data_IF_949040833773
#
_entry.id   IF_949040833773
#
_cell.length_a   1.000
_cell.length_b   1.000
_cell.length_c   1.000
_cell.angle_alpha   90.00
_cell.angle_beta   90.00
_cell.angle_gamma   90.00
#
_symmetry.space_group_name_H-M   'P 1'
#
loop_
_entity.id
_entity.type
_entity.pdbx_description
1 polymer ?
#
# COMPACT_ATOMS: atom_id res chain seq x y z
N UNK A 1 -21.69 -9.11 -8.68
CA UNK A 1 -23.00 -9.09 -7.37
C UNK A 1 -22.25 -9.47 -6.01
N UNK A 2 -22.57 -9.08 -4.83
CA UNK A 2 -21.96 -8.77 -3.67
C UNK A 2 -21.07 -7.60 -3.38
N UNK A 3 -22.20 -6.23 -4.25
CA UNK A 3 -21.68 -5.16 -3.83
C UNK A 3 -21.75 -5.03 -1.86
N UNK A 4 -21.03 -4.57 -1.40
CA UNK A 4 -21.09 -3.66 -0.20
C UNK A 4 -21.80 -2.31 0.09
N UNK A 5 -21.94 -1.82 -0.93
CA UNK A 5 -22.69 -0.99 -1.08
C UNK A 5 -24.83 -1.08 -1.42
N UNK A 6 -25.05 -0.72 -0.46
CA UNK A 6 -26.53 -0.12 -0.55
C UNK A 6 -26.97 1.11 -1.00
N UNK A 7 -28.28 1.21 -1.10
CA UNK A 7 -28.68 2.63 -1.65
C UNK A 7 -28.10 3.84 -0.54
N UNK A 8 -27.92 3.45 0.28
CA UNK A 8 -27.65 4.63 1.35
C UNK A 8 -26.96 4.02 2.44
N UNK A 9 -25.79 3.29 2.54
CA UNK A 9 -24.94 2.87 3.13
C UNK A 9 -23.47 1.98 2.65
N UNK A 10 -22.55 1.66 2.54
CA UNK A 10 -21.48 1.14 2.41
C UNK A 10 -21.36 0.07 4.22
N UNK A 11 -20.73 -1.13 3.74
CA UNK A 11 -20.22 -2.11 4.55
C UNK A 11 -18.90 -2.25 4.46
N UNK A 12 -18.00 -1.63 5.95
CA UNK A 12 -17.12 -1.93 5.74
C UNK A 12 -16.53 -2.97 7.18
N UNK A 13 -15.88 -3.78 6.72
CA UNK A 13 -16.27 -5.14 8.22
C UNK A 13 -17.28 -5.15 8.68
N UNK A 14 -17.43 -4.55 10.21
CA UNK A 14 -19.04 -5.04 11.15
C UNK A 14 -19.20 -3.33 11.07
N UNK A 15 -18.62 -2.43 10.17
CA UNK A 15 -19.28 -0.97 9.93
C UNK A 15 -20.42 -0.79 9.09
N UNK A 16 -21.14 -0.26 9.10
CA UNK A 16 -22.07 0.45 8.66
C UNK A 16 -22.50 1.78 8.70
N UNK A 17 -22.22 2.41 7.04
CA UNK A 17 -21.65 3.66 7.29
C UNK A 17 -22.59 4.79 6.33
N UNK A 18 -23.37 5.33 6.82
CA UNK A 18 -24.11 5.85 5.56
C UNK A 18 -23.37 6.64 4.50
N UNK A 19 -23.31 6.24 3.42
CA UNK A 19 -22.98 7.13 2.13
C UNK A 19 -23.88 7.67 0.89
N UNK A 20 -22.94 8.68 0.28
CA UNK A 20 -23.73 9.41 -0.88
C UNK A 20 -22.45 8.68 -1.99
N UNK A 21 -22.79 9.41 -3.38
CA UNK A 21 -22.11 9.53 -4.39
C UNK A 21 -21.26 10.74 -4.65
N UNK A 22 -20.08 10.98 -4.93
CA UNK A 22 -19.03 12.31 -4.84
C UNK A 22 -18.69 12.37 -6.05
N UNK A 23 -18.50 13.40 -7.04
CA UNK A 23 -17.88 12.86 -8.13
C UNK A 23 -16.22 13.60 -8.19
N UNK A 24 -15.82 13.89 -6.78
CA UNK A 24 -14.58 14.28 -6.42
C UNK A 24 -14.16 13.35 -5.95
N UNK A 25 -14.59 11.82 -5.71
CA UNK A 25 -13.99 11.04 -5.12
C UNK A 25 -13.82 10.11 -6.55
N UNK A 26 -14.89 10.07 -7.49
CA UNK A 26 -14.06 9.70 -8.57
C UNK A 26 -13.05 10.06 -9.47
N UNK A 27 -12.81 11.45 -9.42
CA UNK A 27 -11.67 12.26 -9.87
C UNK A 27 -10.44 11.95 -9.24
N UNK A 28 -10.06 12.13 -7.81
CA UNK A 28 -9.13 11.14 -6.96
C UNK A 28 -9.20 9.55 -7.26
N UNK A 29 -9.94 8.89 -7.19
CA UNK A 29 -9.51 7.50 -8.00
C UNK A 29 -8.88 7.38 -9.23
N UNK A 30 -9.50 8.25 -10.13
CA UNK A 30 -9.04 8.34 -11.63
C UNK A 30 -7.13 8.96 -11.69
N UNK A 31 -6.97 10.00 -10.87
CA UNK A 31 -5.54 10.43 -10.73
C UNK A 31 -5.19 9.63 -10.10
N UNK A 32 -4.95 8.79 -9.14
CA UNK A 32 -4.45 7.74 -8.86
C UNK A 32 -4.38 6.35 -9.58
N UNK A 33 -5.55 5.72 -10.19
CA UNK A 33 -5.19 5.19 -10.98
C UNK A 33 -4.09 4.84 -12.43
N UNK A 34 -4.20 6.55 -12.37
CA UNK A 34 -3.31 7.10 -13.84
C UNK A 34 -1.63 7.25 -13.85
N UNK A 35 -1.67 7.13 -12.27
CA UNK A 35 -0.05 7.39 -11.19
C UNK A 35 -0.29 5.92 -10.92
N UNK A 36 -0.81 4.42 -10.88
CA UNK A 36 -0.21 3.06 -11.05
C UNK A 36 0.49 2.86 -12.36
N UNK A 37 1.30 1.49 -11.89
CA UNK A 37 2.18 0.44 -13.12
C UNK A 37 1.14 0.77 -14.34
N UNK A 38 1.80 0.77 -15.60
CA UNK A 38 0.88 0.30 -16.84
C UNK A 38 0.53 -1.21 -17.12
N UNK A 39 1.26 -1.69 -16.26
CA UNK A 39 1.16 -3.19 -16.97
C UNK A 39 -0.01 -4.07 -16.67
N UNK A 40 -0.68 -4.82 -17.62
CA UNK A 40 -1.55 -5.55 -17.53
C UNK A 40 -2.16 -6.19 -16.25
N UNK A 41 -0.77 -6.47 -15.71
CA UNK A 41 -0.94 -7.15 -13.93
C UNK A 41 -1.75 -6.26 -12.94
N UNK A 42 -1.89 -5.00 -13.12
CA UNK A 42 -2.11 -3.71 -12.54
C UNK A 42 -3.89 -3.48 -12.80
N UNK A 43 -3.90 -3.97 -14.40
CA UNK A 43 -5.37 -3.73 -14.58
C UNK A 43 -6.53 -3.58 -14.06
N UNK A 44 -6.78 -5.13 -13.13
CA UNK A 44 -7.55 -5.20 -12.15
C UNK A 44 -8.06 -4.47 -11.11
N UNK A 45 -6.71 -4.28 -10.41
CA UNK A 45 -6.02 -2.96 -9.30
C UNK A 45 -6.45 -1.78 -9.65
N UNK A 46 -6.88 -1.52 -11.08
CA UNK A 46 -7.44 0.00 -11.53
C UNK A 46 -8.31 0.15 -11.51
N UNK A 47 -9.15 -0.61 -12.29
CA UNK A 47 -10.73 -1.34 -12.36
C UNK A 47 -11.26 -0.80 -11.03
N UNK A 48 -10.76 -1.83 -10.21
CA UNK A 48 -11.29 -2.16 -8.91
C UNK A 48 -10.84 -0.59 -8.11
N UNK A 49 -9.97 0.17 -8.05
CA UNK A 49 -9.84 1.34 -7.54
C UNK A 49 -10.93 2.33 -7.89
N UNK A 50 -11.01 2.44 -9.22
CA UNK A 50 -12.19 3.44 -10.02
C UNK A 50 -13.45 3.22 -9.10
N UNK A 51 -14.22 2.13 -9.12
CA UNK A 51 -15.55 1.34 -8.39
C UNK A 51 -15.44 1.28 -7.08
N UNK A 52 -14.22 0.85 -6.42
CA UNK A 52 -14.46 0.56 -4.63
C UNK A 52 -13.80 1.68 -3.97
N UNK A 53 -13.40 2.82 -4.15
CA UNK A 53 -12.77 3.87 -3.34
C UNK A 53 -13.76 4.49 -2.84
N UNK A 54 -13.78 4.35 -1.64
CA UNK A 54 -14.77 5.14 -0.68
C UNK A 54 -13.82 6.10 0.55
N UNK A 55 -14.05 7.27 0.76
CA UNK A 55 -13.59 8.07 1.50
C UNK A 55 -14.56 8.16 3.02
N UNK A 56 -13.38 7.89 3.98
CA UNK A 56 -14.15 7.90 5.25
C UNK A 56 -13.52 9.07 5.79
N UNK A 57 -14.38 9.52 7.38
CA UNK A 57 -13.85 9.93 8.27
C UNK A 57 -12.12 9.93 8.79
N UNK A 58 -11.73 10.73 9.28
CA UNK A 58 -9.96 10.52 10.04
C UNK A 58 -10.37 9.36 10.83
N UNK A 59 -11.05 9.59 11.77
CA UNK A 59 -11.81 8.41 12.91
C UNK A 59 -11.72 7.23 12.90
N UNK A 60 -12.71 7.21 11.53
CA UNK A 60 -13.22 5.59 11.10
C UNK A 60 -12.01 5.29 10.18
N UNK A 61 -11.29 6.08 9.09
CA UNK A 61 -9.83 5.05 8.98
C UNK A 61 -9.11 4.77 9.35
N UNK A 62 -8.69 5.61 10.61
CA UNK A 62 -7.62 5.55 12.03
C UNK A 62 -8.40 4.29 12.44
N UNK A 63 -9.13 3.98 12.53
CA UNK A 63 -10.25 2.61 13.55
C UNK A 63 -9.67 1.29 12.60
N UNK A 64 -9.94 1.25 11.46
CA UNK A 64 -9.60 0.51 10.04
C UNK A 64 -7.99 0.41 10.32
N UNK A 65 -7.07 1.62 9.81
CA UNK A 65 -5.60 0.88 9.74
C UNK A 65 -5.48 0.03 10.78
N UNK A 66 -5.94 0.40 12.35
CA UNK A 66 -5.14 0.23 13.40
C UNK A 66 -5.69 -1.20 13.44
N UNK A 67 -6.44 -2.00 13.09
CA UNK A 67 -7.87 -2.76 13.74
C UNK A 67 -8.03 -3.99 12.40
N UNK A 68 -7.26 -3.52 11.38
CA UNK A 68 -7.80 -4.53 9.87
C UNK A 68 -6.58 -4.88 9.75
N UNK A 69 -5.24 -4.94 10.34
CA UNK A 69 -4.20 -5.30 9.81
C UNK A 69 -4.10 -6.68 9.88
N UNK A 70 -3.04 -7.45 9.40
CA UNK A 70 -2.70 -8.95 9.33
C UNK A 70 -1.94 -9.86 10.38
N UNK A 71 -3.19 -9.79 11.77
CA UNK A 71 -2.10 -10.40 13.04
C UNK A 71 -2.30 -11.96 12.60
N UNK A 72 -0.80 -12.75 12.22
CA UNK A 72 -0.50 -13.91 12.34
C UNK A 72 0.20 -14.77 13.65
N UNK A 73 -0.63 -15.56 13.91
CA UNK A 73 0.62 -16.76 15.01
C UNK A 73 1.25 -17.48 15.15
N UNK A 74 2.42 -17.25 14.44
CA UNK A 74 3.35 -18.58 14.56
C UNK A 74 4.10 -19.14 15.59
N UNK A 75 4.47 -20.26 15.61
CA UNK A 75 4.89 -21.36 16.22
C UNK A 75 6.12 -21.95 15.63
N UNK A 76 6.87 -22.79 16.78
CA UNK A 76 8.12 -23.50 16.41
C UNK A 76 7.81 -24.73 16.41
N UNK A 77 8.08 -25.80 16.12
CA UNK A 77 7.47 -26.66 17.21
C UNK A 77 9.39 -27.64 16.74
N UNK A 78 9.51 -28.79 17.71
CA UNK A 78 10.63 -29.14 18.13
C UNK A 78 10.51 -30.43 17.01
N UNK A 79 11.32 -31.02 16.57
CA UNK A 79 11.15 -32.21 15.79
C UNK A 79 11.36 -33.43 16.24
N UNK A 80 11.40 -33.37 17.41
CA UNK A 80 11.59 -34.66 18.34
C UNK A 80 10.13 -35.05 19.20
N UNK A 81 9.44 -33.57 19.72
CA UNK A 81 8.27 -34.28 20.20
C UNK A 81 6.94 -33.97 19.48
N UNK A 82 6.99 -33.22 18.17
CA UNK A 82 5.95 -32.43 17.13
C UNK A 82 4.89 -31.60 17.84
N UNK A 83 5.31 -31.22 19.25
CA UNK A 83 5.09 -30.00 20.05
C UNK A 83 5.71 -28.94 19.99
N UNK A 84 5.27 -27.53 20.02
CA UNK A 84 5.56 -26.44 20.30
C UNK A 84 6.77 -26.28 21.50
N UNK A 85 8.12 -25.96 20.77
CA UNK A 85 9.33 -26.07 21.58
C UNK A 85 9.00 -24.64 22.61
N UNK A 86 8.78 -24.90 23.54
CA UNK A 86 8.88 -24.04 24.96
C UNK A 86 10.37 -23.70 24.91
N UNK A 87 11.45 -24.19 24.96
CA UNK A 87 12.58 -23.97 25.48
C UNK A 87 13.34 -22.71 24.48
N UNK A 88 12.56 -22.18 23.59
CA UNK A 88 13.50 -20.92 22.64
C UNK A 88 11.61 -20.22 22.27
N UNK A 89 10.52 -20.69 23.31
CA UNK A 89 9.07 -19.60 23.36
C UNK A 89 9.04 -19.39 21.90
N UNK A 90 8.97 -20.82 21.12
CA UNK A 90 8.77 -20.91 20.22
C UNK A 90 6.92 -20.66 19.73
N UNK A 91 5.95 -19.89 19.98
CA UNK A 91 5.11 -19.25 20.18
C UNK A 91 4.79 -17.43 19.99
N UNK A 92 4.70 -17.02 19.18
CA UNK A 92 4.77 -15.62 19.00
C UNK A 92 3.62 -14.83 17.94
N UNK A 93 3.19 -13.70 17.85
CA UNK A 93 2.15 -13.73 17.08
C UNK A 93 3.38 -12.11 16.02
N UNK A 94 2.68 -11.47 15.09
CA UNK A 94 3.36 -10.64 13.82
C UNK A 94 2.32 -10.20 13.61
N UNK A 95 2.38 -8.93 12.85
CA UNK A 95 1.88 -8.06 12.38
C UNK A 95 2.11 -7.69 11.15
N UNK A 96 1.20 -8.06 9.82
CA UNK A 96 1.75 -7.27 8.60
C UNK A 96 0.48 -6.41 8.31
N UNK A 97 1.34 -5.35 7.51
CA UNK A 97 0.49 -4.78 6.18
C UNK A 97 -0.38 -5.26 5.23
N UNK A 98 -2.06 -5.08 5.42
CA UNK A 98 -2.16 -6.04 4.71
C UNK A 98 -2.01 -6.10 2.79
N UNK A 99 -2.46 -6.64 1.89
CA UNK A 99 -2.43 -6.83 0.49
C UNK A 99 -3.12 -5.88 0.25
N UNK A 100 -2.65 -5.13 -1.38
CA UNK A 100 -3.44 -4.34 -1.94
C UNK A 100 -3.64 -2.70 -1.24
N UNK A 101 -2.47 -2.70 -0.49
CA UNK A 101 -2.19 -1.19 0.28
C UNK A 101 -1.29 -0.58 -0.74
N UNK A 102 -1.62 0.92 -0.76
CA UNK A 102 -0.86 1.74 -1.70
C UNK A 102 -0.16 2.73 -0.43
N UNK A 103 1.04 2.83 -0.77
CA UNK A 103 1.83 3.54 0.27
C UNK A 103 2.52 4.63 -0.97
N UNK A 104 3.04 5.90 -0.51
CA UNK A 104 3.92 6.62 -0.93
C UNK A 104 5.00 6.91 -0.21
N UNK A 105 6.20 7.42 -1.22
CA UNK A 105 7.54 8.40 -0.28
C UNK A 105 7.79 9.46 -1.34
N UNK A 106 8.42 10.18 -0.40
CA UNK A 106 9.50 11.23 -1.63
C UNK A 106 10.43 11.15 -1.06
N UNK A 107 11.07 11.58 -2.90
CA UNK A 107 12.77 10.90 -2.95
C UNK A 107 13.19 12.64 -3.16
N UNK A 108 13.55 13.25 -1.86
CA UNK A 108 14.62 14.51 -2.47
C UNK A 108 15.31 14.46 -2.93
N UNK A 109 15.96 15.04 -4.41
CA UNK A 109 17.33 14.94 -4.62
C UNK A 109 17.71 16.73 -4.27
N UNK A 110 18.78 17.02 -3.46
CA UNK A 110 19.27 18.31 -3.47
C UNK A 110 19.83 18.91 -4.25
N UNK A 111 19.83 19.90 -5.08
CA UNK A 111 20.44 20.43 -6.05
C UNK A 111 21.66 20.87 -6.30
N UNK A 112 22.93 20.88 -5.13
CA UNK A 112 23.73 20.83 -4.97
C UNK A 112 24.29 19.49 -4.23
N UNK A 113 24.91 19.01 -5.30
CA UNK A 113 25.53 17.39 -4.78
C UNK A 113 27.32 17.43 -5.32
N UNK A 114 27.84 16.63 -4.37
CA UNK A 114 29.37 16.39 -4.46
C UNK A 114 29.51 15.37 -5.67
N UNK A 115 30.04 16.10 -6.49
CA UNK A 115 30.72 14.99 -7.41
C UNK A 115 29.34 14.21 -8.48
N UNK A 116 28.38 14.50 -7.94
CA UNK A 116 27.03 13.75 -8.53
C UNK A 116 25.98 14.73 -9.16
N UNK A 117 25.17 14.85 -10.40
CA UNK A 117 24.44 15.60 -11.20
C UNK A 117 23.32 14.86 -10.55
N UNK A 118 21.96 15.68 -10.12
CA UNK A 118 20.43 15.68 -9.88
C UNK A 118 20.17 14.55 -11.10
N UNK A 119 20.56 14.49 -11.93
CA UNK A 119 19.66 14.14 -13.33
C UNK A 119 20.24 12.46 -13.30
N UNK A 120 21.96 12.03 -12.84
CA UNK A 120 22.15 11.00 -12.64
C UNK A 120 21.36 10.14 -11.63
N UNK A 121 20.92 10.83 -10.73
CA UNK A 121 20.18 10.28 -9.32
C UNK A 121 18.96 9.54 -9.63
N UNK A 122 18.05 10.71 -10.56
CA UNK A 122 17.15 10.48 -11.10
C UNK A 122 17.10 9.32 -12.06
N UNK A 123 18.26 8.93 -13.34
CA UNK A 123 18.43 8.03 -14.17
C UNK A 123 18.82 6.28 -13.38
N UNK A 124 19.59 6.39 -11.96
CA UNK A 124 19.77 5.37 -11.60
C UNK A 124 18.23 4.65 -10.95
N UNK A 125 17.52 5.83 -10.58
CA UNK A 125 16.29 5.80 -9.34
C UNK A 125 15.17 4.81 -10.60
N UNK A 126 15.24 5.58 -12.27
CA UNK A 126 13.99 5.01 -12.89
C UNK A 126 14.47 3.60 -13.06
N UNK A 127 15.12 3.04 -12.66
CA UNK A 127 15.55 1.15 -13.17
C UNK A 127 15.19 0.75 -12.02
N UNK A 128 14.57 1.04 -10.83
CA UNK A 128 13.51 0.66 -10.07
C UNK A 128 12.04 0.68 -10.47
N UNK A 129 11.99 1.69 -11.63
CA UNK A 129 10.22 1.80 -12.02
C UNK A 129 9.71 1.08 -12.58
N UNK A 130 8.35 0.33 -11.94
CA UNK A 130 7.76 -0.82 -12.36
C UNK A 130 8.36 -2.38 -11.43
N UNK A 131 9.13 -2.27 -10.59
CA UNK A 131 10.11 -3.34 -10.23
C UNK A 131 9.42 -3.62 -8.56
N UNK A 132 9.56 -5.17 -8.71
CA UNK A 132 9.13 -5.45 -6.97
C UNK A 132 10.54 -5.55 -6.59
N UNK A 133 10.29 -5.00 -5.64
CA UNK A 133 11.28 -4.95 -4.22
C UNK A 133 10.43 -5.60 -3.04
N UNK A 134 11.58 -6.39 -2.17
CA UNK A 134 10.97 -7.06 -1.22
C UNK A 134 11.40 -5.62 0.27
N UNK A 135 10.76 -5.33 1.17
CA UNK A 135 10.62 -4.26 2.12
C UNK A 135 10.27 -5.46 3.71
N UNK A 136 11.17 -4.93 4.53
CA UNK A 136 10.90 -5.35 5.45
C UNK A 136 11.42 -6.82 6.03
N UNK A 137 10.55 -7.71 6.70
CA UNK A 137 11.59 -9.15 7.13
C UNK A 137 10.47 -10.01 6.50
N UNK A 138 10.74 -11.19 7.07
CA UNK A 138 9.75 -12.17 6.83
C UNK A 138 10.02 -13.00 5.38
N UNK A 139 11.05 -12.59 4.28
CA UNK A 139 11.01 -12.42 2.94
C UNK A 139 11.01 -14.01 2.45
N UNK A 140 11.92 -15.01 3.39
CA UNK A 140 11.81 -16.24 3.35
C UNK A 140 10.26 -16.64 3.04
N UNK A 141 9.37 -16.48 3.97
CA UNK A 141 8.18 -16.81 3.79
C UNK A 141 6.93 -16.37 3.25
N UNK A 142 7.70 -15.32 2.45
CA UNK A 142 6.76 -15.11 1.04
C UNK A 142 6.53 -13.52 1.63
N UNK A 143 6.66 -12.78 2.19
CA UNK A 143 6.39 -11.72 2.97
C UNK A 143 7.28 -10.19 2.24
N UNK A 144 6.29 -9.08 2.34
CA UNK A 144 7.11 -7.62 1.91
C UNK A 144 7.07 -7.30 0.52
N UNK A 145 6.60 -8.05 -0.16
CA UNK A 145 6.71 -7.91 -1.80
C UNK A 145 6.15 -6.12 -2.17
N UNK A 146 6.70 -5.79 -2.47
CA UNK A 146 5.89 -4.21 -3.26
C UNK A 146 6.38 -3.90 -4.92
N UNK A 147 5.53 -3.71 -5.15
CA UNK A 147 5.49 -3.07 -7.09
C UNK A 147 5.81 -1.59 -6.60
N UNK A 148 6.81 -0.99 -6.84
CA UNK A 148 7.47 0.24 -6.82
C UNK A 148 7.16 0.70 -8.40
N UNK A 149 6.29 2.20 -8.44
CA UNK A 149 6.08 3.16 -9.44
C UNK A 149 6.88 4.31 -8.67
N UNK A 150 6.86 4.88 -10.23
CA UNK A 150 7.97 5.71 -9.46
C UNK A 150 7.30 7.16 -10.26
N UNK A 151 7.22 8.55 -9.74
CA UNK A 151 6.95 9.43 -10.29
C UNK A 151 6.94 10.50 -10.38
N UNK A 152 7.39 11.47 -11.31
CA UNK A 152 8.10 12.50 -11.14
C UNK A 152 7.56 13.86 -10.70
N UNK A 153 7.83 13.98 -9.54
CA UNK A 153 7.22 15.76 -9.18
C UNK A 153 7.68 16.94 -9.48
N UNK A 154 6.99 17.79 -9.90
CA UNK A 154 7.28 19.07 -10.64
C UNK A 154 8.57 19.38 -10.72
N UNK A 155 9.00 19.86 -11.37
CA UNK A 155 10.35 21.13 -11.65
C UNK A 155 9.81 21.80 -10.85
N UNK A 156 10.99 22.93 -10.95
CA UNK A 156 10.89 24.18 -9.87
C UNK A 156 9.87 25.17 -11.28
N UNK A 157 8.51 25.15 -11.63
CA UNK A 157 7.85 25.80 -12.22
C UNK A 157 6.63 26.45 -11.45
N UNK A 158 7.35 26.27 -9.73
CA UNK A 158 5.59 27.02 -9.15
C UNK A 158 5.79 28.54 -9.35
N UNK A 159 4.84 28.84 -10.46
CA UNK A 159 4.41 30.22 -10.68
C UNK A 159 4.25 30.95 -9.04
N UNK A 160 4.98 31.78 -8.96
CA UNK A 160 4.63 32.10 -7.17
C UNK A 160 3.62 33.02 -7.31
N UNK A 161 2.44 32.71 -6.79
CA UNK A 161 1.41 33.39 -6.55
C UNK A 161 1.62 34.73 -5.61
#
# INVERSE_FOLDING_TARGET
>A
KNSNLTENYVYIEDLQLKCSEDENVNKIAEQIAENLPKDDAYKEVKEKLKKDLVIVSDNVFRDLVSLTTEVVTRIKIDPLTGTVDKRVGGLWSEEYLPTDTIMYSLILIPGRLNNLKPEEITEKLKKYDGKILQIGGDETVGKGFALIKLVEGGGKNVEKS
#
